data_IF_691110175946
#
_entry.id   IF_691110175946
#
_cell.length_a   1.000
_cell.length_b   1.000
_cell.length_c   1.000
_cell.angle_alpha   90.00
_cell.angle_beta   90.00
_cell.angle_gamma   90.00
#
_symmetry.space_group_name_H-M   'P 1'
#
loop_
_entity.id
_entity.type
_entity.pdbx_description
1 polymer ?
#
# COMPACT_ATOMS: atom_id res chain seq x y z
N UNK A 1 48.69 57.96 0.94
CA UNK A 1 47.37 57.14 0.93
C UNK A 1 47.16 55.81 0.50
N UNK A 2 47.52 54.82 1.31
CA UNK A 2 47.63 53.19 0.99
C UNK A 2 45.86 52.84 1.43
N UNK A 3 45.20 52.26 0.38
CA UNK A 3 43.96 51.48 0.61
C UNK A 3 44.96 50.27 0.63
N UNK A 4 44.05 49.99 2.24
CA UNK A 4 44.29 48.38 2.72
C UNK A 4 42.94 47.66 2.02
N UNK A 5 43.01 46.85 1.63
CA UNK A 5 41.95 46.21 1.10
C UNK A 5 41.68 44.80 1.82
N UNK A 6 41.27 44.74 2.52
CA UNK A 6 40.88 43.57 4.01
C UNK A 6 40.11 42.65 2.59
N UNK A 7 40.35 41.68 2.18
CA UNK A 7 39.44 40.25 1.93
C UNK A 7 38.95 39.39 3.09
N UNK A 8 37.83 40.38 3.46
CA UNK A 8 36.95 38.37 4.16
C UNK A 8 36.24 37.51 3.31
N UNK A 9 37.22 36.63 3.97
CA UNK A 9 36.95 34.97 3.26
C UNK A 9 35.23 34.80 3.95
N UNK A 10 34.56 34.84 3.16
CA UNK A 10 33.16 34.45 3.56
C UNK A 10 33.22 32.84 3.55
N UNK A 11 33.17 32.42 4.73
CA UNK A 11 33.25 30.80 4.96
C UNK A 11 31.65 30.48 4.88
N UNK A 12 31.63 30.31 3.61
CA UNK A 12 29.99 29.53 2.64
C UNK A 12 30.16 28.15 3.62
N UNK A 13 29.48 28.18 5.00
CA UNK A 13 29.11 26.55 5.55
C UNK A 13 28.02 25.54 4.19
N UNK A 14 28.57 25.27 3.66
CA UNK A 14 27.96 24.16 2.89
C UNK A 14 27.06 23.21 4.11
N UNK A 15 26.05 23.64 4.24
CA UNK A 15 25.05 22.32 4.88
C UNK A 15 25.41 21.17 4.02
N UNK A 16 26.06 20.19 3.97
CA UNK A 16 26.09 18.98 3.43
C UNK A 16 25.06 17.87 4.59
N UNK A 17 23.95 18.32 3.87
CA UNK A 17 23.15 16.78 4.45
C UNK A 17 22.87 15.65 4.00
N UNK A 18 24.06 15.33 3.30
CA UNK A 18 23.61 14.17 2.89
C UNK A 18 23.01 12.90 3.48
N UNK A 19 21.95 12.83 3.58
CA UNK A 19 20.97 11.76 3.94
C UNK A 19 21.34 10.70 3.78
N UNK A 20 22.02 9.67 4.74
CA UNK A 20 22.19 7.99 4.23
C UNK A 20 21.24 7.41 4.12
N UNK A 21 21.20 6.46 3.02
CA UNK A 21 20.31 5.07 2.80
C UNK A 21 19.78 4.55 4.54
N UNK A 22 20.05 4.37 5.17
CA UNK A 22 20.08 4.43 6.66
C UNK A 22 19.32 5.27 7.27
N UNK A 23 19.75 6.34 7.12
CA UNK A 23 18.72 7.69 7.36
C UNK A 23 17.23 7.89 6.89
N UNK A 24 17.12 7.60 5.74
CA UNK A 24 16.10 7.57 4.88
C UNK A 24 15.21 6.14 5.27
N UNK A 25 15.68 5.30 5.74
CA UNK A 25 15.19 3.77 6.33
C UNK A 25 14.51 4.23 7.64
N UNK A 26 15.38 5.24 8.50
CA UNK A 26 14.87 5.69 9.79
C UNK A 26 13.63 6.27 9.27
N UNK A 27 13.97 7.40 8.92
CA UNK A 27 12.53 8.22 8.41
C UNK A 27 11.44 8.07 7.83
N UNK A 28 11.90 6.65 7.35
CA UNK A 28 10.48 5.65 6.91
C UNK A 28 9.19 5.01 8.23
N UNK A 29 10.86 4.81 8.70
CA UNK A 29 9.94 3.76 9.96
C UNK A 29 9.20 4.43 10.95
N UNK A 30 9.99 5.56 11.29
CA UNK A 30 9.30 6.83 12.43
C UNK A 30 8.32 7.61 11.92
N UNK A 31 7.73 7.26 10.25
CA UNK A 31 6.52 7.84 9.60
C UNK A 31 5.59 7.11 9.64
N UNK A 32 5.58 6.05 9.67
CA UNK A 32 4.99 4.83 9.95
C UNK A 32 4.55 4.44 11.21
N UNK A 33 5.41 4.73 12.40
CA UNK A 33 5.24 4.33 13.72
C UNK A 33 4.51 5.94 14.13
N UNK A 34 4.26 7.29 13.36
CA UNK A 34 3.47 8.15 13.90
C UNK A 34 2.14 8.03 13.28
N UNK A 35 1.97 7.51 12.06
CA UNK A 35 0.59 7.03 11.69
C UNK A 35 0.24 6.35 12.45
N UNK A 36 0.65 4.65 12.97
CA UNK A 36 0.56 3.86 14.25
C UNK A 36 -0.04 4.80 15.10
N UNK A 37 0.50 5.30 15.88
CA UNK A 37 0.17 5.75 17.01
C UNK A 37 -0.85 7.09 17.08
N UNK A 38 -0.91 8.12 16.19
CA UNK A 38 -1.67 8.92 15.60
C UNK A 38 -3.66 8.40 15.66
N UNK A 39 -3.51 7.00 14.95
CA UNK A 39 -4.73 6.32 14.61
C UNK A 39 -5.09 5.44 15.48
N UNK A 40 -4.49 5.40 16.75
CA UNK A 40 -4.40 4.66 17.93
C UNK A 40 -4.11 3.00 17.14
N UNK A 41 -3.74 2.75 16.05
CA UNK A 41 -3.28 1.39 15.41
C UNK A 41 -3.23 0.12 16.26
N UNK A 42 -3.95 -1.28 16.72
CA UNK A 42 -3.49 -2.17 17.31
C UNK A 42 -3.08 -2.94 16.16
N UNK A 43 -1.65 -3.41 16.65
CA UNK A 43 -0.60 -3.92 15.41
C UNK A 43 -0.94 -5.52 15.91
N UNK A 44 -1.43 -7.00 15.30
CA UNK A 44 -1.16 -7.81 15.72
C UNK A 44 -0.67 -8.51 15.06
N UNK A 45 0.16 -9.77 15.12
CA UNK A 45 1.30 -10.70 14.81
C UNK A 45 0.55 -11.34 13.74
N UNK A 46 1.62 -11.75 12.03
CA UNK A 46 1.44 -12.50 11.59
C UNK A 46 0.90 -13.75 12.05
N UNK A 47 1.25 -14.69 13.02
CA UNK A 47 0.58 -16.03 13.51
C UNK A 47 -0.29 -15.67 14.17
N UNK A 48 -0.73 -14.66 14.78
CA UNK A 48 -1.98 -14.32 15.43
C UNK A 48 -3.11 -14.24 14.29
N UNK A 49 -2.96 -13.21 12.92
CA UNK A 49 -3.72 -13.38 11.60
C UNK A 49 -4.18 -14.66 11.18
N UNK A 50 -2.99 -15.05 11.14
CA UNK A 50 -3.39 -16.71 10.37
C UNK A 50 -3.79 -17.84 11.07
N UNK A 51 -3.91 -17.51 12.49
CA UNK A 51 -4.58 -18.25 13.18
C UNK A 51 -6.37 -18.26 12.99
N UNK A 52 -6.56 -16.72 12.81
CA UNK A 52 -8.08 -16.25 13.00
C UNK A 52 -7.89 -16.30 11.05
N UNK A 53 -7.35 -16.29 10.73
CA UNK A 53 -7.78 -17.07 8.83
C UNK A 53 -8.08 -18.17 8.64
N UNK A 54 -7.13 -18.95 9.29
CA UNK A 54 -7.43 -20.81 9.56
C UNK A 54 -9.19 -21.07 10.34
N UNK A 55 -9.41 -19.67 11.24
CA UNK A 55 -10.63 -20.54 11.48
C UNK A 55 -11.84 -19.72 10.97
N UNK A 56 -11.63 -18.69 9.93
CA UNK A 56 -11.98 -17.50 9.31
C UNK A 56 -12.91 -18.94 8.59
N UNK A 57 -11.92 -20.10 7.46
CA UNK A 57 -12.15 -21.01 6.92
C UNK A 57 -13.29 -22.16 7.08
N UNK A 58 -13.29 -21.92 8.51
CA UNK A 58 -14.70 -23.16 8.93
C UNK A 58 -15.82 -22.09 9.59
N UNK A 59 -15.70 -20.63 9.89
CA UNK A 59 -16.64 -19.87 10.37
C UNK A 59 -16.78 -18.57 9.92
N UNK A 60 -17.11 -18.13 9.13
CA UNK A 60 -16.92 -16.69 8.40
C UNK A 60 -17.59 -15.71 9.37
N UNK A 61 -17.93 -16.01 10.15
CA UNK A 61 -18.11 -14.76 11.57
C UNK A 61 -17.13 -14.35 12.53
N UNK A 62 -15.57 -14.75 12.05
CA UNK A 62 -14.53 -14.76 12.40
C UNK A 62 -13.77 -13.47 12.26
N UNK A 63 -13.86 -12.36 13.30
CA UNK A 63 -13.23 -11.08 12.55
C UNK A 63 -11.57 -11.35 12.25
N UNK A 64 -11.06 -11.37 11.13
CA UNK A 64 -9.67 -11.06 10.64
C UNK A 64 -9.16 -10.35 11.79
N UNK A 65 -9.56 -8.87 10.97
CA UNK A 65 -8.56 -7.56 11.67
C UNK A 65 -10.01 -6.86 12.10
N UNK A 66 -10.17 -6.24 13.91
CA UNK A 66 -11.48 -5.96 14.31
C UNK A 66 -11.06 -4.12 14.06
N UNK A 67 -12.27 -3.67 12.91
CA UNK A 67 -12.28 -2.52 12.77
C UNK A 67 -12.89 -1.38 13.97
N UNK A 68 -13.22 -1.43 14.83
CA UNK A 68 -13.25 -0.80 16.12
C UNK A 68 -12.32 -0.43 16.50
N UNK A 69 -11.53 -1.80 16.64
CA UNK A 69 -9.56 -1.09 17.42
C UNK A 69 -9.10 -0.48 16.30
N UNK A 70 -9.44 -0.18 15.26
CA UNK A 70 -8.20 -0.20 14.38
C UNK A 70 -7.34 -1.03 13.96
N UNK A 71 -7.40 -1.98 14.45
CA UNK A 71 -6.33 -3.46 14.18
C UNK A 71 -6.01 -3.80 12.45
N UNK A 72 -4.36 -3.58 12.72
CA UNK A 72 -3.39 -4.16 11.36
C UNK A 72 -2.82 -5.71 11.55
N UNK A 73 -2.36 -6.11 11.02
CA UNK A 73 -2.05 -7.54 11.16
C UNK A 73 -0.62 -6.43 10.32
N UNK A 74 1.03 -7.09 10.34
CA UNK A 74 2.47 -6.69 10.84
C UNK A 74 2.76 -7.88 9.58
N UNK A 75 3.55 -7.90 8.58
CA UNK A 75 3.83 -9.31 7.63
C UNK A 75 5.35 -8.88 8.09
N UNK A 76 5.93 -9.49 8.58
CA UNK A 76 7.47 -9.29 8.95
C UNK A 76 8.34 -9.23 8.14
N UNK A 77 8.13 -10.44 7.20
CA UNK A 77 8.81 -10.41 6.36
C UNK A 77 8.81 -9.67 4.91
N UNK A 78 7.90 -8.64 5.18
CA UNK A 78 7.14 -7.60 3.75
C UNK A 78 7.55 -5.93 4.45
N UNK A 79 7.03 -6.19 5.75
CA UNK A 79 6.51 -4.49 6.52
C UNK A 79 5.59 -4.22 6.01
N UNK A 80 4.96 -4.91 5.31
CA UNK A 80 3.39 -4.73 5.06
C UNK A 80 2.48 -4.63 6.45
N UNK A 81 1.52 -3.56 6.25
CA UNK A 81 0.84 -3.69 7.88
C UNK A 81 -0.96 -3.79 6.51
N UNK A 82 -1.40 -4.75 7.18
CA UNK A 82 -2.72 -4.46 6.43
C UNK A 82 -4.10 -4.63 7.56
N UNK A 83 -5.27 -4.10 7.12
CA UNK A 83 -6.43 -4.03 7.78
C UNK A 83 -7.71 -4.52 6.73
N UNK A 84 -8.23 -5.57 6.89
CA UNK A 84 -9.24 -6.02 6.32
C UNK A 84 -10.41 -5.29 6.74
N UNK A 85 -11.10 -4.87 6.06
CA UNK A 85 -12.28 -3.94 6.56
C UNK A 85 -13.43 -4.67 5.56
N UNK A 86 -13.48 -5.45 4.57
CA UNK A 86 -14.50 -6.08 3.79
C UNK A 86 -13.48 -7.39 3.27
N UNK A 87 -13.90 -8.72 3.18
CA UNK A 87 -13.23 -9.54 2.56
C UNK A 87 -13.57 -9.77 1.43
N UNK A 88 -14.77 -9.32 0.64
CA UNK A 88 -15.01 -9.56 -0.26
C UNK A 88 -15.86 -10.98 -0.58
N UNK A 89 -16.77 -10.72 -1.46
CA UNK A 89 -17.61 -11.97 -2.37
C UNK A 89 -16.53 -12.91 -3.28
N UNK A 90 -17.53 -13.41 -3.41
CA UNK A 90 -16.54 -14.53 -4.21
C UNK A 90 -15.57 -15.80 -3.78
N UNK A 91 -14.55 -16.10 -4.36
CA UNK A 91 -13.48 -17.24 -4.35
C UNK A 91 -12.14 -16.15 -3.85
N UNK A 92 -11.60 -16.40 -3.39
CA UNK A 92 -10.13 -16.44 -3.84
C UNK A 92 -9.45 -17.13 -5.37
N UNK A 93 -8.47 -16.36 -5.92
CA UNK A 93 -7.75 -16.59 -6.85
C UNK A 93 -6.90 -17.69 -6.81
N UNK A 94 -7.63 -19.16 -7.43
CA UNK A 94 -6.81 -20.17 -7.26
C UNK A 94 -5.67 -20.45 -7.76
N UNK A 95 -5.10 -21.42 -7.33
CA UNK A 95 -3.28 -22.00 -7.14
C UNK A 95 -3.62 -22.07 -9.10
N UNK A 96 -2.67 -21.50 -9.86
CA UNK A 96 -2.28 -21.74 -11.21
C UNK A 96 -3.48 -20.97 -11.92
N UNK A 97 -4.41 -20.12 -11.39
CA UNK A 97 -4.97 -19.48 -12.35
C UNK A 97 -4.47 -17.93 -12.46
N UNK A 98 -4.70 -17.58 -13.73
CA UNK A 98 -4.45 -16.11 -14.18
C UNK A 98 -5.77 -15.69 -14.13
N UNK A 99 -6.36 -14.34 -13.96
CA UNK A 99 -7.15 -13.62 -13.73
C UNK A 99 -6.93 -11.89 -14.00
N UNK A 100 -8.22 -11.22 -14.41
CA UNK A 100 -8.11 -9.67 -14.18
C UNK A 100 -8.50 -9.23 -12.76
N UNK A 101 -8.36 -8.62 -12.29
CA UNK A 101 -8.81 -7.82 -11.07
C UNK A 101 -8.43 -6.28 -11.37
N UNK A 102 -9.76 -5.74 -10.80
CA UNK A 102 -10.04 -4.61 -11.23
C UNK A 102 -9.54 -3.66 -9.48
N UNK A 103 -9.20 -2.54 -9.35
CA UNK A 103 -8.98 -2.02 -7.65
C UNK A 103 -9.44 -0.71 -8.04
N UNK A 104 -9.91 0.03 -7.02
CA UNK A 104 -9.83 1.46 -7.03
C UNK A 104 -9.09 1.71 -5.76
N UNK A 105 -8.69 2.70 -5.57
CA UNK A 105 -7.92 3.09 -4.47
C UNK A 105 -7.45 4.63 -4.41
N UNK A 106 -7.04 5.11 -3.07
CA UNK A 106 -6.53 6.05 -2.49
C UNK A 106 -5.35 6.13 -1.99
N UNK A 107 -4.10 6.53 -2.39
CA UNK A 107 -2.44 6.64 -1.64
C UNK A 107 -2.32 8.13 -1.37
N UNK A 108 -1.60 7.38 -0.30
CA UNK A 108 -1.18 9.11 0.70
C UNK A 108 -0.01 8.67 0.93
N UNK A 109 1.00 9.57 0.65
CA UNK A 109 2.50 9.88 0.99
C UNK A 109 2.56 10.29 2.57
N UNK A 110 3.20 9.15 3.35
CA UNK A 110 3.70 9.24 4.79
C UNK A 110 4.35 10.01 5.21
N UNK A 111 5.31 10.11 4.22
CA UNK A 111 6.54 10.94 4.86
C UNK A 111 6.36 12.39 4.72
N UNK A 112 5.34 12.85 3.52
CA UNK A 112 4.74 14.09 3.65
C UNK A 112 3.88 14.42 4.79
N UNK A 113 3.09 13.29 5.17
CA UNK A 113 1.92 13.87 6.55
C UNK A 113 1.71 12.42 7.30
N UNK A 114 2.43 11.83 7.87
CA UNK A 114 2.16 10.84 8.76
C UNK A 114 0.72 10.86 9.22
N UNK A 115 0.15 11.75 9.34
CA UNK A 115 -1.51 11.19 9.44
C UNK A 115 -2.12 10.60 8.44
N UNK A 116 -1.90 10.65 7.67
CA UNK A 116 -2.25 10.15 5.97
C UNK A 116 -3.26 11.03 5.55
N UNK A 117 -3.25 12.59 5.45
CA UNK A 117 -3.59 13.48 4.75
C UNK A 117 -3.62 14.00 3.79
N UNK A 118 -2.11 13.61 3.40
CA UNK A 118 -1.45 13.28 2.22
C UNK A 118 -2.03 12.74 0.69
N UNK A 119 -2.74 13.03 -0.21
CA UNK A 119 -3.49 12.74 -0.89
C UNK A 119 -2.50 12.45 -2.01
N UNK A 120 -1.81 11.52 -2.54
CA UNK A 120 -0.84 11.46 -3.33
C UNK A 120 -1.71 11.17 -4.60
N UNK A 121 -2.43 10.28 -4.98
CA UNK A 121 -3.01 9.67 -6.29
C UNK A 121 -4.16 8.94 -5.48
N UNK A 122 -4.89 9.22 -6.51
CA UNK A 122 -6.69 8.46 -6.31
C UNK A 122 -7.45 8.58 -8.18
N UNK A 123 -8.01 7.31 -7.89
CA UNK A 123 -8.79 7.03 -8.70
C UNK A 123 -10.06 6.96 -8.66
N UNK A 124 -10.63 7.64 -7.15
CA UNK A 124 -12.10 7.36 -6.14
C UNK A 124 -12.39 8.89 -6.83
N UNK A 125 -11.67 9.47 -7.85
CA UNK A 125 -12.06 11.18 -8.48
C UNK A 125 -12.89 11.04 -9.56
N UNK A 126 -14.12 11.99 -9.50
CA UNK A 126 -14.89 12.02 -10.38
C UNK A 126 -13.70 11.81 -12.44
N UNK A 127 -12.50 12.89 -11.47
CA UNK A 127 -11.45 12.92 -13.10
C UNK A 127 -11.19 11.50 -13.49
N UNK A 128 -10.99 10.72 -12.77
CA UNK A 128 -10.76 9.12 -13.14
C UNK A 128 -11.81 8.20 -12.71
N UNK A 129 -12.87 8.77 -12.58
CA UNK A 129 -14.08 7.35 -12.09
C UNK A 129 -14.22 6.71 -13.48
N UNK A 130 -13.86 6.93 -15.16
CA UNK A 130 -13.58 5.86 -16.07
C UNK A 130 -12.32 5.08 -15.84
N UNK A 131 -11.53 5.55 -15.17
CA UNK A 131 -10.23 4.30 -15.18
C UNK A 131 -9.83 3.77 -13.91
N UNK A 132 -10.10 2.70 -13.89
CA UNK A 132 -9.92 1.56 -13.02
C UNK A 132 -9.26 0.82 -12.93
N UNK A 133 -8.44 0.65 -12.05
CA UNK A 133 -6.84 -0.17 -12.04
C UNK A 133 -7.30 -1.53 -12.35
N UNK A 134 -6.78 -1.84 -13.76
CA UNK A 134 -6.87 -3.42 -13.95
C UNK A 134 -5.53 -3.97 -13.78
N UNK A 135 -5.45 -4.98 -13.42
CA UNK A 135 -4.44 -5.57 -13.91
C UNK A 135 -4.83 -7.06 -13.87
N UNK A 136 -3.69 -7.73 -14.34
CA UNK A 136 -3.51 -9.24 -14.49
C UNK A 136 -2.43 -9.59 -13.96
N UNK A 137 -3.12 -10.91 -12.84
CA UNK A 137 -2.47 -11.30 -11.27
C UNK A 137 -2.72 -12.74 -12.47
N UNK A 138 -1.60 -13.42 -11.45
CA UNK A 138 -1.27 -14.67 -11.52
C UNK A 138 -1.56 -15.32 -9.90
N UNK A 139 -1.52 -16.68 -9.45
CA UNK A 139 -1.30 -17.39 -8.70
C UNK A 139 -0.56 -18.33 -9.01
N UNK A 140 0.70 -18.30 -8.77
CA UNK A 140 1.76 -19.45 -8.95
C UNK A 140 2.01 -20.11 -7.70
N UNK A 141 1.44 -21.32 -7.26
CA UNK A 141 1.48 -21.75 -5.55
C UNK A 141 1.43 -21.14 -4.61
N UNK A 142 0.36 -20.42 -4.25
CA UNK A 142 0.09 -18.57 -3.28
C UNK A 142 0.92 -17.90 -3.23
N UNK A 143 1.93 -17.73 -4.50
CA UNK A 143 2.99 -16.46 -4.72
C UNK A 143 2.04 -15.60 -6.04
N UNK A 144 1.97 -14.59 -5.73
CA UNK A 144 1.26 -13.59 -6.50
C UNK A 144 2.03 -12.62 -7.38
N UNK A 145 1.78 -12.65 -8.69
CA UNK A 145 2.50 -11.36 -9.83
C UNK A 145 1.70 -11.23 -10.15
N UNK A 146 1.41 -9.71 -10.76
CA UNK A 146 0.28 -9.26 -11.64
C UNK A 146 1.65 -7.79 -12.58
N UNK A 147 0.50 -7.40 -13.58
CA UNK A 147 0.77 -6.51 -14.07
C UNK A 147 0.01 -5.40 -14.29
N UNK A 148 -0.66 -4.28 -14.28
CA UNK A 148 -1.29 -2.68 -15.04
C UNK A 148 -1.41 -3.31 -16.26
N UNK A 149 -2.71 -3.28 -16.36
CA UNK A 149 -3.10 -2.84 -18.18
C UNK A 149 -2.75 -1.60 -18.41
N UNK A 150 -1.59 -1.13 -19.02
CA UNK A 150 -0.82 0.58 -19.64
C UNK A 150 -2.21 1.01 -20.10
N UNK A 151 -3.28 0.75 -20.49
CA UNK A 151 -4.56 1.25 -21.67
C UNK A 151 -5.71 1.54 -20.23
N UNK A 152 -5.54 0.78 -19.13
CA UNK A 152 -6.61 0.99 -17.89
C UNK A 152 -6.03 1.38 -16.66
N UNK A 153 -5.07 1.93 -16.25
CA UNK A 153 -4.11 2.45 -15.47
C UNK A 153 -3.57 3.89 -15.07
N UNK A 154 -4.19 4.57 -13.76
CA UNK A 154 -3.44 5.88 -13.74
C UNK A 154 -2.07 5.44 -12.91
N UNK A 155 -2.12 3.97 -12.53
CA UNK A 155 -0.74 4.21 -11.72
C UNK A 155 0.47 3.62 -12.94
N UNK A 156 -0.31 2.93 -13.95
CA UNK A 156 1.24 3.53 -14.78
C UNK A 156 1.38 4.77 -15.75
N UNK A 157 0.04 5.36 -15.59
CA UNK A 157 0.02 6.77 -16.50
C UNK A 157 0.90 7.89 -15.49
N UNK A 158 0.93 7.76 -14.37
CA UNK A 158 1.48 8.64 -13.47
C UNK A 158 3.03 8.28 -12.86
N UNK A 159 3.70 6.82 -13.00
CA UNK A 159 4.76 6.22 -12.51
C UNK A 159 5.35 5.49 -13.94
N UNK A 160 4.47 5.62 -14.94
CA UNK A 160 5.41 5.10 -16.13
C UNK A 160 5.71 3.59 -16.29
N UNK A 161 5.04 2.69 -15.18
CA UNK A 161 5.58 1.34 -15.11
C UNK A 161 4.24 0.44 -15.24
N UNK A 162 4.24 -1.01 -15.65
CA UNK A 162 3.25 -1.64 -15.55
C UNK A 162 3.38 -2.69 -14.08
N UNK A 163 4.44 -2.48 -13.78
CA UNK A 163 4.86 -3.33 -12.35
C UNK A 163 3.57 -3.00 -10.95
N UNK A 164 3.19 -3.77 -10.89
CA UNK A 164 2.50 -3.63 -9.29
C UNK A 164 3.28 -3.68 -8.28
N UNK A 165 2.92 -2.33 -7.37
CA UNK A 165 3.30 -2.55 -6.02
C UNK A 165 2.81 -4.01 -5.18
N UNK A 166 4.27 -4.51 -4.85
CA UNK A 166 4.18 -5.99 -4.29
C UNK A 166 3.19 -6.23 -3.12
N UNK A 167 3.13 -4.78 -2.41
CA UNK A 167 2.37 -4.73 -1.09
C UNK A 167 0.88 -4.54 -1.35
N UNK A 168 0.44 -4.18 -3.12
CA UNK A 168 -0.78 -4.99 -3.02
C UNK A 168 -1.29 -5.97 -3.54
N UNK A 169 -0.56 -7.11 -3.39
CA UNK A 169 -0.59 -8.54 -3.72
C UNK A 169 -0.35 -9.14 -2.30
N UNK A 170 0.56 -8.78 -1.57
CA UNK A 170 0.04 -9.77 -0.12
C UNK A 170 -0.95 -9.97 0.61
N UNK A 171 -2.29 -9.03 0.05
CA UNK A 171 -3.52 -9.52 1.26
C UNK A 171 -4.27 -10.24 -0.52
N UNK A 172 -3.76 -10.74 -1.29
CA UNK A 172 -4.43 -11.48 -2.54
C UNK A 172 -4.74 -13.25 -1.77
N UNK A 173 -3.72 -13.50 -1.10
CA UNK A 173 -3.56 -14.88 -0.49
C UNK A 173 -4.87 -14.77 0.65
N UNK A 174 -4.99 -13.93 1.11
CA UNK A 174 -6.60 -13.88 2.44
C UNK A 174 -7.74 -13.10 1.88
N UNK A 175 -7.87 -12.92 0.95
CA UNK A 175 -9.33 -11.95 0.09
C UNK A 175 -10.12 -12.28 -0.86
N UNK A 176 -11.11 -12.59 -0.92
CA UNK A 176 -12.30 -12.95 -2.12
C UNK A 176 -12.19 -12.24 -3.27
N UNK A 177 -12.04 -12.58 -4.25
CA UNK A 177 -11.97 -12.09 -5.50
C UNK A 177 -12.74 -12.48 -6.14
N UNK A 178 -14.25 -11.39 -5.90
CA UNK A 178 -15.40 -11.82 -6.42
C UNK A 178 -15.92 -10.65 -7.28
N UNK A 179 -17.26 -10.90 -8.09
CA UNK A 179 -18.18 -9.90 -8.78
C UNK A 179 -19.24 -9.58 -7.71
N UNK A 180 -19.76 -8.87 -7.35
CA UNK A 180 -21.02 -8.34 -6.41
C UNK A 180 -22.62 -8.98 -7.81
N UNK A 181 -22.82 -10.09 -6.76
CA UNK A 181 -24.38 -10.12 -7.86
C UNK A 181 -25.51 -9.96 -7.22
N UNK A 182 -25.57 -9.71 -5.46
CA UNK A 182 -26.31 -9.58 -4.84
C UNK A 182 -26.48 -7.94 -4.38
N UNK A 183 -27.47 -7.20 -3.83
CA UNK A 183 -27.03 -6.18 -3.14
C UNK A 183 -26.19 -6.52 -1.75
N UNK A 184 -26.48 -7.13 -1.04
CA UNK A 184 -25.45 -7.77 0.12
C UNK A 184 -24.01 -7.80 -0.17
N UNK A 185 -23.68 -8.66 -1.29
CA UNK A 185 -22.31 -8.64 -1.38
C UNK A 185 -21.55 -7.07 -1.98
N UNK A 186 -20.46 -7.83 -1.23
CA UNK A 186 -19.27 -6.45 -0.58
C UNK A 186 -18.27 -7.36 -1.76
N UNK A 187 -17.24 -6.24 -2.40
CA UNK A 187 -16.12 -6.26 -3.29
C UNK A 187 -14.89 -5.96 -1.71
N UNK A 188 -14.06 -6.47 -2.10
CA UNK A 188 -12.97 -6.72 -1.15
C UNK A 188 -12.13 -5.22 -0.91
N UNK A 189 -11.91 -4.88 0.48
CA UNK A 189 -12.08 -3.39 0.83
C UNK A 189 -11.08 -3.58 2.27
N UNK A 190 -9.65 -2.90 1.99
CA UNK A 190 -8.36 -2.74 2.83
C UNK A 190 -8.02 -1.72 2.90
N UNK A 191 -6.91 -1.38 3.92
CA UNK A 191 -5.91 -0.42 4.25
C UNK A 191 -4.81 -1.09 4.34
N UNK A 192 -3.62 -0.28 3.49
CA UNK A 192 -2.13 -1.29 3.78
C UNK A 192 -1.29 0.48 3.96
N UNK A 193 -0.25 0.05 4.65
CA UNK A 193 0.99 0.79 5.15
C UNK A 193 1.97 -0.26 4.32
N UNK A 194 1.97 0.26 2.87
CA UNK A 194 3.47 -0.13 2.16
C UNK A 194 4.47 0.29 2.27
N UNK A 195 5.61 0.01 2.83
CA UNK A 195 6.67 0.26 3.17
C UNK A 195 7.67 0.57 1.63
N UNK A 196 8.50 1.39 0.94
CA UNK A 196 9.13 1.73 -0.55
C UNK A 196 9.36 0.62 -0.70
N UNK A 197 10.11 -0.46 0.32
CA UNK A 197 10.56 -1.68 -0.51
C UNK A 197 9.64 -2.75 -1.48
N UNK A 198 8.13 -2.31 -0.66
CA UNK A 198 7.17 -2.80 -1.29
C UNK A 198 5.98 -2.49 -2.13
N UNK A 199 6.51 -0.79 -2.63
CA UNK A 199 5.84 -0.29 -2.96
C UNK A 199 6.34 0.04 -4.69
N UNK A 200 5.61 1.19 -5.15
CA UNK A 200 5.86 2.03 -6.53
C UNK A 200 7.67 2.14 -6.60
N UNK A 201 8.00 2.06 -8.04
CA UNK A 201 9.11 2.55 -8.35
C UNK A 201 9.74 3.80 -8.06
N UNK A 202 8.86 4.88 -7.77
CA UNK A 202 9.16 6.39 -7.14
C UNK A 202 9.47 6.26 -5.28
N UNK A 203 8.25 5.19 -4.73
CA UNK A 203 8.65 5.11 -3.93
C UNK A 203 9.68 4.29 -2.63
N UNK A 204 10.28 3.34 -3.72
CA UNK A 204 11.32 2.52 -3.56
C UNK A 204 13.09 3.44 -3.72
N UNK A 205 12.75 4.02 -4.61
CA UNK A 205 13.77 5.52 -4.87
C UNK A 205 13.95 6.60 -4.31
N UNK A 206 12.87 6.78 -3.50
CA UNK A 206 12.95 8.11 -2.69
C UNK A 206 12.63 7.76 -1.05
N UNK A 207 12.29 6.20 -0.76
CA UNK A 207 12.23 5.83 0.33
C UNK A 207 11.21 6.18 1.52
N UNK A 208 10.29 5.92 0.63
CA UNK A 208 8.91 6.63 1.52
C UNK A 208 7.79 5.45 1.29
N UNK A 209 6.76 5.57 2.65
CA UNK A 209 5.83 4.08 3.08
C UNK A 209 4.92 4.95 2.34
N UNK A 210 3.79 4.33 1.76
CA UNK A 210 2.55 5.11 1.16
C UNK A 210 1.29 4.22 2.25
N UNK A 211 0.62 4.64 2.76
CA UNK A 211 -1.40 4.36 3.12
C UNK A 211 -2.12 3.84 1.65
N UNK A 212 -2.58 2.76 1.13
CA UNK A 212 -3.38 3.13 0.67
C UNK A 212 -5.14 2.25 1.02
N UNK A 213 -6.03 2.96 0.93
CA UNK A 213 -7.33 2.58 1.07
C UNK A 213 -7.42 1.77 -0.41
N UNK A 214 -7.55 0.65 -0.39
CA UNK A 214 -7.96 -0.04 -1.26
C UNK A 214 -9.00 -1.02 -1.79
N UNK A 215 -9.78 -1.25 -2.90
CA UNK A 215 -10.94 -2.33 -3.47
C UNK A 215 -10.18 -3.05 -4.50
N UNK A 216 -10.97 -4.54 -4.44
CA UNK A 216 -10.63 -5.17 -5.22
C UNK A 216 -11.90 -6.35 -5.30
N UNK A 217 -11.67 -5.85 -6.99
CA UNK A 217 -13.03 -6.90 -7.53
C UNK A 217 -12.45 -7.45 -8.74
N UNK A 218 -13.01 -8.66 -9.07
CA UNK A 218 -13.32 -9.58 -10.31
C UNK A 218 -13.49 -8.96 -11.34
N UNK A 219 -12.06 -9.03 -12.39
CA UNK A 219 -12.60 -8.74 -14.25
C UNK A 219 -13.81 -9.24 -14.94
N UNK A 220 -13.83 -9.05 -16.26
CA UNK A 220 -14.83 -9.55 -16.76
C UNK A 220 -13.90 -10.95 -17.71
#
# INVERSE_FOLDING_TARGET
MGILVIMAAVFVASCDDTETYADQRNRERDSINLYLRYHNVQVISEAQFKQRYEAYQSDPSVVLTDTEKNEYVLFENTGVYMQIIDIGCGEPIKEGETTDVLCRFDEYNLLVSARGDSLQLSNNILDYSYLVEKMTVTNSYGTFTASFDSNQSLMYMVYGTTSVPNGWLEPLTYIKIGRPQTATDRIAHLKLIVPHSEGTQAASSSVYPCLYDITYQRGR
#
